data_IF_346318015300
#
_entry.id   IF_346318015300
#
_cell.length_a   1.000
_cell.length_b   1.000
_cell.length_c   1.000
_cell.angle_alpha   90.00
_cell.angle_beta   90.00
_cell.angle_gamma   90.00
#
_symmetry.space_group_name_H-M   'P 1'
#
loop_
_entity.id
_entity.type
_entity.pdbx_description
1 polymer ?
#
# COMPACT_ATOMS: atom_id res chain seq x y z
N UNK A 1 -5.52 17.03 11.44
CA UNK A 1 -5.07 16.47 11.06
C UNK A 1 -4.82 16.03 10.63
N UNK A 2 -4.10 15.75 9.98
CA UNK A 2 -3.80 15.76 9.75
C UNK A 2 -3.45 14.69 8.28
N UNK A 3 -3.34 14.56 7.46
CA UNK A 3 -3.46 13.69 6.39
C UNK A 3 -3.34 12.26 6.22
N UNK A 4 -3.66 11.90 7.48
CA UNK A 4 -3.74 10.32 7.52
C UNK A 4 -4.08 9.67 7.60
N UNK A 5 -4.13 8.46 6.80
CA UNK A 5 -5.50 7.06 6.78
C UNK A 5 -4.84 6.47 7.63
N UNK A 6 -5.92 6.15 8.69
CA UNK A 6 -5.85 5.55 9.69
C UNK A 6 -6.39 4.20 9.66
N UNK A 7 -5.71 3.42 8.69
CA UNK A 7 -6.41 1.76 8.47
C UNK A 7 -5.10 1.17 9.55
N UNK A 8 -5.56 0.37 9.94
CA UNK A 8 -4.78 -0.59 10.86
C UNK A 8 -3.13 -1.49 10.73
N UNK A 9 -3.60 -1.51 9.14
CA UNK A 9 -2.19 -1.89 8.60
C UNK A 9 -2.29 -1.26 7.59
N UNK A 10 -2.27 0.22 7.33
CA UNK A 10 -1.92 0.82 6.46
C UNK A 10 -1.93 2.61 6.68
N UNK A 11 -0.65 2.93 6.59
CA UNK A 11 -0.78 4.29 7.17
C UNK A 11 -0.38 5.28 5.82
N UNK A 12 -0.85 6.84 5.92
CA UNK A 12 -0.19 7.92 5.16
C UNK A 12 0.37 8.74 6.17
N UNK A 13 1.65 9.42 5.65
CA UNK A 13 2.02 10.57 6.25
C UNK A 13 2.77 10.86 5.41
N UNK A 14 3.18 12.61 5.46
CA UNK A 14 3.97 13.13 4.12
C UNK A 14 5.41 13.96 4.91
N UNK A 15 6.47 13.39 4.73
CA UNK A 15 7.44 14.02 5.13
C UNK A 15 8.31 14.91 4.03
N UNK A 16 8.08 16.49 4.85
CA UNK A 16 8.66 17.50 3.41
C UNK A 16 7.14 17.29 2.42
N UNK A 17 8.13 17.02 1.10
CA UNK A 17 6.96 16.83 0.12
C UNK A 17 6.59 15.59 -0.73
N UNK A 18 7.08 14.76 0.20
CA UNK A 18 7.07 13.01 0.12
C UNK A 18 6.02 12.75 0.97
N UNK A 19 4.71 12.08 -0.01
CA UNK A 19 4.18 10.98 0.98
C UNK A 19 4.29 9.90 1.02
N UNK A 20 4.07 9.29 2.29
CA UNK A 20 4.82 7.98 2.43
C UNK A 20 3.91 7.16 3.26
N UNK A 21 3.52 6.32 2.06
CA UNK A 21 2.62 4.79 2.52
C UNK A 21 3.52 4.09 3.37
N UNK A 22 2.67 3.39 4.43
CA UNK A 22 3.45 2.43 4.97
C UNK A 22 2.75 1.08 5.25
N UNK A 23 3.12 -0.06 4.83
CA UNK A 23 2.54 -1.16 5.51
C UNK A 23 3.36 -1.84 6.04
N UNK A 24 2.33 -1.96 7.51
CA UNK A 24 3.01 -2.91 8.69
C UNK A 24 1.66 -4.00 8.59
N UNK A 25 1.66 -5.09 7.89
CA UNK A 25 0.80 -6.36 8.60
C UNK A 25 1.68 -8.00 8.79
N UNK A 26 2.12 -7.71 9.90
CA UNK A 26 2.74 -8.74 10.53
C UNK A 26 1.96 -10.13 9.62
N UNK A 27 2.86 -11.46 9.96
CA UNK A 27 4.23 -11.37 9.52
C UNK A 27 4.86 -10.75 8.68
N UNK A 28 4.27 -11.10 7.50
CA UNK A 28 4.97 -10.94 6.19
C UNK A 28 4.18 -9.81 5.26
N UNK A 29 3.20 -8.76 5.43
CA UNK A 29 2.78 -7.85 4.60
C UNK A 29 1.78 -8.79 3.34
N UNK A 30 1.28 -9.52 3.65
CA UNK A 30 0.07 -10.36 2.89
C UNK A 30 -0.60 -9.90 1.94
N UNK A 31 -1.13 -9.58 0.81
CA UNK A 31 -1.83 -8.83 0.28
C UNK A 31 -3.24 -9.32 1.00
N UNK A 32 -3.34 -8.97 1.50
CA UNK A 32 -5.43 -9.18 1.64
C UNK A 32 -5.70 -8.40 1.74
N UNK A 33 -7.55 -8.36 1.91
CA UNK A 33 -8.61 -7.40 1.71
C UNK A 33 -7.90 -6.05 2.09
N UNK A 34 -7.42 -6.22 3.51
CA UNK A 34 -7.26 -5.01 4.49
C UNK A 34 -6.44 -4.30 4.16
N UNK A 35 -5.09 -4.94 3.33
CA UNK A 35 -4.17 -4.27 3.03
C UNK A 35 -4.47 -3.82 1.07
N UNK A 36 -5.16 -4.14 0.68
CA UNK A 36 -5.05 -3.80 -0.59
C UNK A 36 -6.35 -2.90 -0.20
N UNK A 37 -7.19 -2.80 0.30
CA UNK A 37 -7.94 -1.49 0.64
C UNK A 37 -7.70 -0.41 1.20
N UNK A 38 -6.19 -1.07 2.31
CA UNK A 38 -5.64 0.35 2.89
C UNK A 38 -4.85 1.23 1.96
N UNK A 39 -3.91 -0.11 0.75
CA UNK A 39 -3.14 0.82 0.18
C UNK A 39 -4.05 1.75 -0.61
N UNK A 40 -4.80 1.35 -1.68
CA UNK A 40 -5.73 2.24 -2.00
C UNK A 40 -6.40 3.28 -1.73
N UNK A 41 -6.76 3.36 -0.39
CA UNK A 41 -7.34 4.57 -0.13
C UNK A 41 -5.70 5.50 0.50
N UNK A 42 -4.54 5.10 0.75
CA UNK A 42 -3.86 5.65 1.15
C UNK A 42 -3.09 6.02 -0.37
N UNK A 43 -2.99 5.41 -1.53
CA UNK A 43 -2.83 5.85 -2.80
C UNK A 43 -3.38 7.00 -3.58
N UNK A 44 -4.67 6.98 -3.10
CA UNK A 44 -5.51 8.11 -3.14
C UNK A 44 -5.48 9.21 -2.80
N UNK A 45 -4.90 9.03 -1.05
CA UNK A 45 -4.84 10.14 -0.33
C UNK A 45 -3.86 11.09 -0.92
N UNK A 46 -2.68 10.24 -1.17
CA UNK A 46 -1.17 10.68 -1.62
C UNK A 46 -1.73 11.34 -2.68
N UNK A 47 -2.40 10.70 -4.18
CA UNK A 47 -2.65 11.59 -5.06
C UNK A 47 -3.16 13.29 -4.95
N UNK A 48 -4.32 13.27 -3.57
CA UNK A 48 -5.15 14.29 -3.59
C UNK A 48 -4.16 15.54 -2.76
N UNK A 49 -3.24 14.74 -2.07
CA UNK A 49 -2.47 15.66 -1.34
C UNK A 49 -1.35 16.49 -1.87
N UNK A 50 -1.97 18.09 -2.40
CA UNK A 50 -1.53 18.77 -3.04
C UNK A 50 0.36 19.64 -2.43
N UNK A 51 0.73 19.32 -1.29
CA UNK A 51 2.07 18.86 -0.57
C UNK A 51 2.89 17.84 -1.24
N UNK A 52 2.25 17.32 -1.50
CA UNK A 52 3.07 15.60 -1.82
C UNK A 52 3.31 15.90 -3.55
N UNK A 53 5.18 15.57 -3.77
CA UNK A 53 5.05 16.01 -4.97
C UNK A 53 5.85 14.50 -5.48
N UNK A 54 5.88 13.46 -4.25
CA UNK A 54 5.79 11.82 -5.16
C UNK A 54 5.68 11.30 -4.00
N UNK A 55 5.38 9.71 -4.30
CA UNK A 55 5.45 9.16 -3.26
C UNK A 55 6.00 7.61 -2.81
N UNK A 56 6.02 7.56 -1.62
CA UNK A 56 6.83 6.37 -1.39
C UNK A 56 6.04 5.16 -0.45
N UNK A 57 6.62 4.37 -1.20
CA UNK A 57 5.79 3.13 -0.21
C UNK A 57 6.85 1.98 0.18
N UNK A 58 6.70 1.78 1.59
CA UNK A 58 7.46 1.21 2.67
C UNK A 58 6.75 -0.01 3.22
N UNK A 59 7.31 -0.64 3.86
CA UNK A 59 6.72 -1.83 4.66
C UNK A 59 7.40 -2.09 5.84
N UNK A 60 6.79 -2.34 7.18
CA UNK A 60 7.84 -2.45 7.98
C UNK A 60 7.80 -4.10 7.68
N UNK A 61 9.14 -4.50 8.51
CA UNK A 61 8.98 -6.06 9.08
C UNK A 61 10.34 -5.91 8.42
N UNK A 62 10.88 -7.87 7.87
CA UNK A 62 11.87 -8.17 7.47
C UNK A 62 10.95 -8.31 5.98
N UNK A 63 10.42 -8.46 5.65
CA UNK A 63 9.16 -8.96 4.28
C UNK A 63 8.67 -7.61 3.43
N UNK A 64 9.45 -7.25 2.66
CA UNK A 64 8.62 -6.14 1.71
C UNK A 64 7.17 -6.48 1.52
N UNK A 65 6.74 -7.59 0.88
CA UNK A 65 5.11 -7.85 0.42
C UNK A 65 5.49 -9.36 0.09
N UNK A 66 4.42 -10.58 0.91
CA UNK A 66 5.06 -11.74 0.55
C UNK A 66 3.84 -12.44 -0.55
N UNK A 67 3.22 -11.31 -1.42
CA UNK A 67 2.52 -11.75 -2.01
C UNK A 67 0.95 -11.87 -1.19
N UNK A 68 -0.05 -12.71 -2.66
CA UNK A 68 -1.89 -13.26 -1.69
C UNK A 68 -1.54 -13.56 -1.11
N UNK A 69 -2.43 -13.44 0.03
CA UNK A 69 -2.92 -13.58 1.04
C UNK A 69 -3.85 -15.11 1.15
N UNK A 70 -2.86 -16.29 1.96
CA UNK A 70 -3.54 -17.35 1.14
C UNK A 70 -4.51 -17.80 2.27
N UNK A 71 -5.13 -17.00 2.80
CA UNK A 71 -5.95 -17.28 4.04
C UNK A 71 -6.62 -16.95 3.38
N UNK A 72 -7.39 -16.10 2.28
CA UNK A 72 -8.28 -15.71 1.58
C UNK A 72 -8.84 -16.73 0.43
N UNK A 73 -7.32 -17.71 0.10
CA UNK A 73 -7.98 -18.74 -0.88
C UNK A 73 -9.12 -19.66 -0.96
N UNK A 74 -10.10 -19.98 -1.89
CA UNK A 74 -10.83 -20.76 -1.96
C UNK A 74 -12.59 -19.92 -0.81
N UNK A 75 -12.00 -18.41 -0.91
CA UNK A 75 -13.29 -17.39 -0.43
C UNK A 75 -13.45 -16.74 -1.28
N UNK A 76 -14.50 -16.43 -1.96
CA UNK A 76 -15.31 -14.80 -2.86
C UNK A 76 -14.07 -13.77 -2.72
N UNK A 77 -13.47 -13.58 -3.51
CA UNK A 77 -12.71 -12.52 -3.47
C UNK A 77 -13.41 -11.14 -3.06
N UNK A 78 -12.90 -10.41 -2.78
CA UNK A 78 -13.24 -8.78 -1.78
C UNK A 78 -12.45 -7.99 -1.98
N UNK A 79 -13.72 -6.90 -2.97
CA UNK A 79 -12.80 -5.63 -3.77
C UNK A 79 -11.95 -4.76 -2.31
N UNK A 80 -11.14 -4.26 -3.35
CA UNK A 80 -10.11 -4.22 -4.25
C UNK A 80 -9.89 -5.66 -4.41
N UNK A 81 -9.90 -5.81 -5.30
CA UNK A 81 -8.64 -7.08 -5.79
C UNK A 81 -7.56 -6.65 -6.43
N UNK A 82 -6.68 -7.68 -6.57
CA UNK A 82 -5.45 -7.39 -6.62
C UNK A 82 -4.71 -6.59 -8.05
N UNK A 83 -6.03 -7.02 -9.08
CA UNK A 83 -5.55 -6.87 -9.86
C UNK A 83 -5.84 -4.95 -10.02
N UNK A 84 -7.02 -4.98 -9.87
CA UNK A 84 -7.72 -3.31 -9.03
C UNK A 84 -6.56 -2.45 -8.68
N UNK A 85 -5.96 -2.63 -7.70
CA UNK A 85 -4.98 -2.21 -6.85
C UNK A 85 -3.75 -2.37 -7.68
N UNK A 86 -3.12 -3.05 -8.42
CA UNK A 86 -1.80 -3.01 -9.26
C UNK A 86 -2.28 -1.90 -10.30
N UNK A 87 -3.14 -2.06 -10.68
CA UNK A 87 -3.77 -1.12 -12.28
C UNK A 87 -3.48 0.57 -11.43
N UNK A 88 -4.38 0.39 -10.48
CA UNK A 88 -4.45 2.40 -9.91
C UNK A 88 -3.00 2.26 -9.75
N UNK A 89 -1.98 1.67 -8.70
CA UNK A 89 -0.86 1.95 -8.47
C UNK A 89 -0.12 2.44 -9.75
N UNK A 90 -0.23 1.41 -11.42
CA UNK A 90 0.37 1.79 -12.34
C UNK A 90 -0.02 3.16 -12.90
N UNK A 91 -1.17 3.55 -12.69
CA UNK A 91 -2.27 4.79 -12.80
C UNK A 91 -1.65 5.83 -12.63
N UNK A 92 -1.13 5.98 -11.63
CA UNK A 92 -0.31 7.12 -10.51
C UNK A 92 0.05 8.17 -11.27
N UNK A 93 -0.36 9.63 -10.91
CA UNK A 93 0.58 10.58 -11.80
C UNK A 93 1.19 11.11 -10.87
N UNK A 94 1.67 11.32 -9.95
CA UNK A 94 2.94 11.31 -9.17
C UNK A 94 3.76 10.13 -9.23
N UNK A 95 5.23 10.63 -9.06
CA UNK A 95 6.22 9.25 -9.10
C UNK A 95 5.85 8.52 -8.21
N UNK A 96 5.92 7.34 -7.94
CA UNK A 96 5.66 6.36 -7.02
C UNK A 96 6.94 5.11 -6.75
N UNK A 97 7.76 5.67 -5.89
CA UNK A 97 8.61 4.81 -5.56
C UNK A 97 8.16 3.65 -4.47
N UNK A 98 9.09 2.53 -4.35
CA UNK A 98 9.04 0.81 -3.82
C UNK A 98 10.19 1.24 -3.01
N UNK A 99 10.35 1.47 -1.90
CA UNK A 99 11.50 0.94 -0.82
C UNK A 99 11.69 -0.54 -0.85
N UNK A 100 12.29 -1.52 -1.20
CA UNK A 100 11.55 -2.63 -1.28
C UNK A 100 13.03 -3.31 -0.83
N UNK A 101 12.99 -4.20 0.28
CA UNK A 101 13.31 -5.00 0.94
C UNK A 101 13.01 -6.07 1.33
N UNK A 102 14.23 -7.43 1.97
CA UNK A 102 14.21 -8.83 1.98
C UNK A 102 13.47 -9.45 0.71
N UNK A 103 12.55 -9.97 1.46
CA UNK A 103 11.09 -10.30 0.07
C UNK A 103 10.45 -10.30 -0.71
N UNK A 104 10.17 -10.75 -1.68
CA UNK A 104 9.50 -9.66 -2.27
C UNK A 104 8.68 -10.40 -3.62
N UNK A 105 7.21 -10.94 -3.35
CA UNK A 105 6.61 -11.82 -4.10
C UNK A 105 5.39 -11.62 -4.64
N UNK A 106 4.84 -12.06 -5.72
CA UNK A 106 3.79 -12.02 -6.59
C UNK A 106 3.32 -10.49 -6.48
N UNK A 107 2.06 -10.33 -6.92
CA UNK A 107 1.50 -8.80 -6.90
C UNK A 107 2.62 -7.67 -7.24
#
# INVERSE_FOLDING_TARGET
>A
MRGEIMSEVVSYNREGNIGVITVNYPPVNALGQAVRSGLLAALEQGQNDTEAKALLLVCEGRTFIAGADIREFGKPMQEPTLPTLVNTFESSEKPLVAAIHGTALGG
#
